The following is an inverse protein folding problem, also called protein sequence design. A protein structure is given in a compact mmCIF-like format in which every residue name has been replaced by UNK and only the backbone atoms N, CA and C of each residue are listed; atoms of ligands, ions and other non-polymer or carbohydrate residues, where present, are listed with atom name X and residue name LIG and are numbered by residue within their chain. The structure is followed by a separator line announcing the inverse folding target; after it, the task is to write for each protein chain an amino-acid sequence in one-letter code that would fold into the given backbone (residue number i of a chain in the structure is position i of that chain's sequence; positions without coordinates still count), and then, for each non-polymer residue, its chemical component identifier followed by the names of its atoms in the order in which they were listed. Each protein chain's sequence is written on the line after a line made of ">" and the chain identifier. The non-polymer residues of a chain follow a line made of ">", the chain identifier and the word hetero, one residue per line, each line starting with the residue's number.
data_IF_549081816301
#
_entry.id   IF_549081816301
#
_cell.length_a   1.000
_cell.length_b   1.000
_cell.length_c   1.000
_cell.angle_alpha   90.00
_cell.angle_beta   90.00
_cell.angle_gamma   90.00
#
_symmetry.space_group_name_H-M   'P 1'
#
loop_
_entity.id
_entity.type
_entity.pdbx_description
1 polymer ?
#
# COMPACT_ATOMS: atom_id res chain seq x y z
N UNK A 1 -16.04 -15.98 -20.79
CA UNK A 1 -16.31 -17.15 -19.62
C UNK A 1 -15.18 -17.78 -19.20
N UNK A 2 -14.77 -17.89 -17.34
CA UNK A 2 -13.86 -18.95 -17.22
C UNK A 2 -14.12 -20.16 -17.57
N UNK A 3 -12.99 -21.39 -18.13
CA UNK A 3 -13.83 -22.37 -18.29
C UNK A 3 -14.27 -23.14 -17.39
N UNK A 4 -14.86 -24.00 -17.19
CA UNK A 4 -15.42 -25.15 -16.28
C UNK A 4 -14.08 -25.44 -14.97
N UNK A 5 -12.93 -26.04 -15.39
CA UNK A 5 -11.62 -25.94 -14.64
C UNK A 5 -11.34 -25.06 -13.91
N UNK A 6 -11.44 -24.24 -14.41
CA UNK A 6 -11.18 -22.71 -13.54
C UNK A 6 -11.94 -22.12 -12.35
N UNK A 7 -12.95 -22.77 -12.89
CA UNK A 7 -14.45 -21.82 -12.09
C UNK A 7 -14.67 -22.98 -10.63
N UNK A 8 -14.02 -24.42 -10.73
CA UNK A 8 -13.52 -25.37 -9.51
C UNK A 8 -12.28 -25.28 -8.91
N UNK A 9 -11.42 -24.49 -9.61
CA UNK A 9 -9.98 -24.93 -8.96
C UNK A 9 -10.80 -23.26 -8.22
N UNK A 10 -10.89 -22.07 -8.79
CA UNK A 10 -11.13 -20.99 -7.86
C UNK A 10 -12.29 -21.26 -6.80
N UNK A 11 -13.33 -22.22 -6.73
CA UNK A 11 -14.22 -22.50 -5.75
C UNK A 11 -13.02 -23.39 -4.68
N UNK A 12 -12.52 -24.36 -4.98
CA UNK A 12 -11.60 -25.36 -3.92
C UNK A 12 -10.59 -24.24 -3.64
N UNK A 13 -9.79 -23.44 -3.51
CA UNK A 13 -9.64 -21.94 -3.05
C UNK A 13 -9.73 -21.01 -2.35
N UNK A 14 -11.07 -21.04 -2.36
CA UNK A 14 -11.75 -19.85 -1.84
C UNK A 14 -12.24 -20.81 -0.37
N UNK A 15 -12.94 -22.30 -0.37
CA UNK A 15 -13.16 -23.06 0.34
C UNK A 15 -11.97 -23.24 1.69
N UNK A 16 -10.60 -23.47 0.42
CA UNK A 16 -9.69 -23.78 1.37
C UNK A 16 -9.08 -22.27 2.57
N UNK A 17 -9.39 -20.87 1.63
CA UNK A 17 -9.44 -19.70 1.77
C UNK A 17 -10.47 -19.60 3.46
N UNK A 18 -11.21 -19.89 3.37
CA UNK A 18 -12.81 -19.80 4.21
C UNK A 18 -12.02 -21.00 5.31
N UNK A 19 -11.56 -21.76 5.38
CA UNK A 19 -11.45 -22.80 6.71
C UNK A 19 -9.93 -22.67 7.33
N UNK A 20 -9.15 -21.49 6.83
CA UNK A 20 -7.84 -21.76 7.57
C UNK A 20 -7.60 -20.49 7.98
N UNK A 21 -6.99 -20.81 9.54
CA UNK A 21 -7.20 -19.47 9.94
C UNK A 21 -5.37 -18.21 9.84
N UNK A 22 -4.77 -19.05 8.99
CA UNK A 22 -3.74 -18.28 8.69
C UNK A 22 -3.16 -18.21 6.93
N UNK A 23 -3.35 -17.97 6.00
CA UNK A 23 -2.38 -18.13 4.92
C UNK A 23 -1.51 -17.10 4.37
N UNK A 24 -0.46 -17.56 3.85
CA UNK A 24 0.69 -16.94 3.67
C UNK A 24 1.30 -17.60 1.93
N UNK A 25 0.93 -16.41 1.29
CA UNK A 25 1.21 -16.23 -0.18
C UNK A 25 3.05 -15.95 -0.14
N UNK A 26 3.75 -17.22 -0.36
CA UNK A 26 5.44 -17.22 -0.71
C UNK A 26 5.41 -17.33 -1.85
N UNK A 27 6.46 -15.78 -3.01
CA UNK A 27 6.86 -16.54 -3.97
C UNK A 27 8.20 -16.81 -3.65
N UNK A 28 8.84 -18.24 -4.20
CA UNK A 28 9.82 -18.54 -3.80
C UNK A 28 11.04 -18.11 -5.20
N UNK A 29 11.46 -17.02 -5.47
CA UNK A 29 12.30 -17.04 -6.26
C UNK A 29 14.28 -17.28 -5.52
N UNK A 30 14.95 -18.17 -6.37
CA UNK A 30 15.96 -18.56 -6.23
C UNK A 30 16.50 -19.69 -4.90
N UNK A 31 15.78 -20.64 -5.22
CA UNK A 31 16.08 -21.69 -4.10
C UNK A 31 15.69 -22.83 -5.93
N UNK A 32 16.83 -23.72 -5.15
CA UNK A 32 17.40 -24.78 -5.73
C UNK A 32 16.55 -25.94 -5.99
N UNK A 33 16.08 -26.71 -6.58
CA UNK A 33 15.67 -27.54 -6.34
C UNK A 33 15.57 -28.85 -5.22
N UNK A 34 16.52 -29.25 -4.67
CA UNK A 34 16.69 -29.26 -3.11
C UNK A 34 16.32 -29.11 -2.35
N UNK A 35 16.54 -27.60 -2.11
CA UNK A 35 16.10 -27.15 -1.55
C UNK A 35 14.78 -26.28 -0.99
N UNK A 36 14.09 -26.69 -2.07
CA UNK A 36 12.55 -26.50 -2.44
C UNK A 36 11.70 -27.81 -2.06
N UNK A 37 12.40 -29.03 -2.11
CA UNK A 37 12.17 -30.03 -1.64
C UNK A 37 12.50 -30.50 -0.05
N UNK A 38 13.51 -30.21 0.39
CA UNK A 38 12.98 -30.27 2.23
C UNK A 38 12.64 -29.21 2.47
N UNK A 39 12.08 -27.77 2.03
CA UNK A 39 11.32 -26.85 2.19
C UNK A 39 9.55 -27.65 2.00
N UNK A 40 9.43 -28.17 1.21
CA UNK A 40 7.73 -28.64 1.22
C UNK A 40 8.29 -30.23 2.40
N UNK A 41 8.86 -30.77 2.55
CA UNK A 41 9.29 -32.05 3.54
C UNK A 41 8.92 -31.32 5.13
N UNK A 42 9.71 -30.19 5.69
CA UNK A 42 9.55 -29.71 6.69
C UNK A 42 8.29 -28.83 7.09
N UNK A 43 7.23 -28.19 5.80
CA UNK A 43 5.57 -27.73 5.86
C UNK A 43 4.92 -28.81 6.09
N UNK A 44 5.15 -30.25 5.30
CA UNK A 44 4.66 -31.39 5.63
C UNK A 44 4.25 -32.00 6.76
N UNK A 45 5.70 -31.71 7.62
CA UNK A 45 5.44 -32.60 9.13
C UNK A 45 5.12 -31.44 9.97
N UNK A 46 5.10 -30.01 9.75
CA UNK A 46 4.30 -28.78 10.16
C UNK A 46 2.66 -28.99 10.17
N UNK A 47 2.34 -30.28 9.79
CA UNK A 47 1.06 -29.98 8.83
C UNK A 47 0.02 -28.87 8.38
N UNK A 48 1.24 -28.29 8.10
CA UNK A 48 0.94 -27.14 6.66
C UNK A 48 0.50 -27.63 5.34
N UNK A 49 -0.80 -27.36 5.08
CA UNK A 49 -0.83 -27.90 3.61
C UNK A 49 -0.22 -26.72 2.81
N UNK A 50 0.16 -27.08 1.57
CA UNK A 50 0.97 -26.62 0.65
C UNK A 50 0.93 -26.67 -0.48
N UNK A 51 -0.09 -25.78 -1.16
CA UNK A 51 -0.54 -26.46 -2.54
C UNK A 51 0.19 -25.13 -4.07
N UNK A 52 1.18 -25.86 -4.87
CA UNK A 52 1.32 -25.13 -5.65
C UNK A 52 0.56 -24.61 -6.96
N UNK A 53 0.29 -23.79 -6.64
CA UNK A 53 -1.10 -22.79 -7.58
C UNK A 53 -0.61 -21.82 -8.53
N UNK A 54 -0.88 -22.17 -9.48
CA UNK A 54 -0.83 -20.83 -10.80
C UNK A 54 -1.69 -20.01 -10.45
N UNK A 55 -1.78 -18.87 -10.29
CA UNK A 55 -2.51 -17.93 -10.11
C UNK A 55 -3.03 -17.70 -11.40
N UNK A 56 -3.96 -18.03 -11.85
CA UNK A 56 -4.64 -17.68 -13.44
C UNK A 56 -4.51 -16.39 -13.30
N UNK A 57 -3.91 -15.91 -14.30
CA UNK A 57 -4.67 -14.20 -14.74
C UNK A 57 -5.47 -14.42 -14.52
N UNK A 58 -6.56 -13.55 -14.18
CA UNK A 58 -7.57 -12.42 -14.00
C UNK A 58 -6.68 -10.88 -13.77
N UNK A 59 -6.23 -10.62 -14.72
CA UNK A 59 -5.02 -9.02 -14.73
C UNK A 59 -6.40 -8.53 -14.84
N UNK A 60 -6.79 -7.67 -14.14
CA UNK A 60 -7.21 -6.06 -13.94
C UNK A 60 -6.19 -5.45 -13.90
N UNK A 61 -5.44 -5.52 -14.60
CA UNK A 61 -3.99 -5.11 -15.45
C UNK A 61 -3.46 -4.04 -14.56
N UNK A 62 -4.28 -3.62 -13.53
CA UNK A 62 -3.19 -2.53 -12.19
C UNK A 62 -3.41 -2.97 -11.14
N UNK A 63 -3.43 -4.35 -10.43
CA UNK A 63 -3.21 -4.60 -9.33
C UNK A 63 -4.47 -5.34 -8.37
N UNK A 64 -4.71 -6.52 -7.75
CA UNK A 64 -5.53 -7.13 -6.66
C UNK A 64 -5.28 -7.17 -5.56
N UNK A 65 -6.36 -6.49 -4.70
CA UNK A 65 -7.03 -6.58 -2.87
C UNK A 65 -7.18 -7.51 -2.44
N UNK A 66 -6.78 -7.77 -1.24
CA UNK A 66 -7.40 -8.77 -0.63
C UNK A 66 -7.71 -8.44 0.74
N UNK A 67 -8.46 -9.36 1.95
CA UNK A 67 -9.23 -8.89 2.66
C UNK A 67 -8.87 -9.97 3.81
N UNK A 68 -7.98 -10.13 4.43
CA UNK A 68 -7.00 -11.13 5.74
C UNK A 68 -8.08 -10.76 7.23
N UNK A 69 -9.13 -12.11 7.26
CA UNK A 69 -9.64 -11.75 7.97
C UNK A 69 -9.34 -12.34 9.63
N UNK A 70 -9.11 -12.02 10.98
CA UNK A 70 -8.53 -12.56 11.86
C UNK A 70 -9.25 -12.41 13.36
N UNK A 71 -9.06 -12.88 13.73
CA UNK A 71 -9.56 -12.59 15.55
C UNK A 71 -8.13 -12.13 16.39
N UNK A 72 -8.27 -10.83 16.73
CA UNK A 72 -7.15 -10.50 17.68
C UNK A 72 -7.39 -11.35 18.86
N UNK A 73 -5.96 -11.60 19.54
CA UNK A 73 -6.02 -12.16 21.00
C UNK A 73 -7.03 -11.66 22.14
N UNK A 74 -7.26 -10.36 21.89
CA UNK A 74 -8.08 -9.37 23.03
C UNK A 74 -9.12 -9.12 22.20
N UNK A 75 -9.44 -9.06 21.28
CA UNK A 75 -10.95 -8.89 20.97
C UNK A 75 -11.98 -9.73 20.20
N UNK A 76 -13.21 -10.18 21.02
CA UNK A 76 -13.84 -11.20 20.99
C UNK A 76 -15.00 -10.96 19.15
N UNK A 77 -14.61 -9.67 18.88
CA UNK A 77 -15.02 -9.61 17.37
C UNK A 77 -13.83 -9.91 16.27
N UNK A 78 -14.05 -10.49 15.42
CA UNK A 78 -13.63 -10.40 13.66
C UNK A 78 -13.56 -9.12 13.03
N UNK A 79 -11.75 -9.01 13.14
CA UNK A 79 -11.59 -7.83 12.69
C UNK A 79 -10.66 -8.22 10.91
N UNK A 80 -10.47 -7.59 10.40
CA UNK A 80 -9.92 -7.70 8.78
C UNK A 80 -8.68 -6.75 8.57
N UNK A 81 -7.42 -6.93 7.93
CA UNK A 81 -6.82 -6.52 7.14
C UNK A 81 -6.98 -6.02 5.91
N UNK A 82 -7.11 -5.16 4.99
CA UNK A 82 -7.01 -5.07 3.83
C UNK A 82 -5.92 -5.41 3.29
N UNK A 83 -5.39 -6.01 2.18
CA UNK A 83 -3.94 -5.92 1.74
C UNK A 83 -4.38 -5.70 -0.26
N UNK A 84 -3.70 -4.56 -0.50
CA UNK A 84 -3.67 -4.18 -1.98
C UNK A 84 -2.34 -4.18 -2.38
N UNK A 85 -2.44 -4.80 -3.58
CA UNK A 85 -0.98 -5.18 -4.45
C UNK A 85 -1.14 -4.67 -5.60
N UNK A 86 -0.06 -3.73 -6.45
CA UNK A 86 -0.09 -3.09 -7.70
C UNK A 86 1.23 -3.73 -8.50
N UNK A 87 0.49 -3.26 -9.87
CA UNK A 87 1.61 -4.09 -10.59
C UNK A 87 1.84 -2.79 -11.71
N UNK A 88 1.09 -1.65 -11.38
CA UNK A 88 1.42 -0.39 -11.90
C UNK A 88 2.80 0.21 -12.32
N UNK A 89 3.75 -0.13 -11.50
CA UNK A 89 5.26 0.43 -11.68
C UNK A 89 5.85 -0.22 -10.50
N UNK A 90 7.48 -0.05 -11.12
CA UNK A 90 8.04 -0.67 -9.70
C UNK A 90 8.99 0.39 -8.92
N UNK A 91 8.87 0.07 -7.46
CA UNK A 91 9.85 1.57 -7.29
C UNK A 91 10.94 1.40 -7.71
N UNK A 92 11.38 2.94 -7.79
CA UNK A 92 12.85 2.73 -8.03
C UNK A 92 13.24 3.24 -6.74
N UNK A 93 12.85 3.65 -5.79
CA UNK A 93 13.89 3.76 -4.80
C UNK A 93 13.18 2.96 -3.63
N UNK A 94 13.83 2.29 -2.69
CA UNK A 94 13.70 1.62 -1.58
C UNK A 94 14.52 2.31 0.11
N UNK A 95 13.93 2.11 0.90
CA UNK A 95 15.00 1.77 2.30
C UNK A 95 14.40 0.24 2.71
N UNK A 96 15.20 0.23 3.86
CA UNK A 96 15.01 -0.53 4.82
C UNK A 96 14.90 0.03 5.83
N UNK A 97 14.00 -0.89 6.41
CA UNK A 97 13.64 -0.07 8.39
C UNK A 97 13.74 -1.28 8.54
N UNK A 98 14.20 -1.63 10.25
CA UNK A 98 14.09 -2.14 10.99
C UNK A 98 12.37 -2.01 11.91
N UNK A 99 11.17 -2.30 12.00
CA UNK A 99 10.26 -2.57 13.29
C UNK A 99 10.96 -3.15 14.15
N UNK A 100 10.90 -2.25 15.43
CA UNK A 100 11.15 -2.63 16.42
C UNK A 100 10.08 -2.46 17.05
N UNK A 101 8.92 -3.55 17.55
CA UNK A 101 7.74 -3.52 18.17
C UNK A 101 7.90 -3.42 19.43
N UNK A 102 7.83 -2.47 20.13
CA UNK A 102 8.55 -2.20 21.75
C UNK A 102 7.32 -2.72 22.73
N UNK A 103 5.92 -3.15 22.18
CA UNK A 103 5.02 -4.05 22.73
C UNK A 103 4.96 -5.29 23.11
N UNK A 104 6.41 -5.31 21.96
CA UNK A 104 6.29 -7.59 21.58
C UNK A 104 7.67 -7.98 21.59
N UNK A 105 7.59 -9.03 22.51
CA UNK A 105 9.35 -9.20 22.33
C UNK A 105 9.64 -10.03 21.38
N UNK A 106 9.35 -10.25 20.19
CA UNK A 106 9.93 -10.24 18.82
C UNK A 106 11.68 -10.13 18.54
N UNK A 107 12.09 -11.21 18.66
CA UNK A 107 13.70 -11.05 18.10
C UNK A 107 14.03 -12.48 17.31
N UNK A 108 15.05 -12.31 16.51
CA UNK A 108 15.34 -10.50 15.76
C UNK A 108 14.43 -10.05 15.06
N UNK A 109 14.70 -8.25 15.18
CA UNK A 109 12.86 -7.57 14.86
C UNK A 109 13.74 -7.64 13.22
N UNK A 110 12.15 -7.50 13.14
CA UNK A 110 11.82 -7.55 11.23
C UNK A 110 12.48 -6.31 10.60
N UNK A 111 12.98 -6.92 9.63
CA UNK A 111 13.79 -5.97 8.64
C UNK A 111 11.99 -5.64 7.43
N UNK A 112 11.91 -4.25 7.41
CA UNK A 112 10.70 -4.23 6.41
C UNK A 112 11.34 -3.62 5.26
N UNK A 113 11.00 -3.72 4.25
CA UNK A 113 11.38 -3.06 2.78
C UNK A 113 10.32 -2.09 2.61
N UNK A 114 10.16 -0.67 2.54
CA UNK A 114 9.49 0.02 2.29
C UNK A 114 10.25 1.05 1.26
N UNK A 115 8.86 1.47 0.62
CA UNK A 115 9.08 3.07 -0.69
C UNK A 115 10.03 3.89 0.24
N UNK A 116 11.38 4.72 -0.62
CA UNK A 116 11.68 5.90 0.02
C UNK A 116 10.53 6.87 0.50
N UNK A 117 10.77 7.76 0.78
CA UNK A 117 9.94 9.03 1.35
C UNK A 117 9.38 9.93 0.39
N UNK A 118 10.66 9.99 -1.04
CA UNK A 118 10.55 10.57 -1.96
C UNK A 118 10.18 9.47 -3.00
N UNK A 119 9.71 8.90 -2.89
CA UNK A 119 9.17 7.92 -4.00
C UNK A 119 7.64 7.83 -3.47
N UNK A 120 7.35 8.08 -1.95
CA UNK A 120 6.16 8.24 -1.59
C UNK A 120 5.24 9.24 -1.90
N UNK A 121 6.11 10.57 -1.79
CA UNK A 121 5.84 12.06 -2.25
C UNK A 121 5.48 12.08 -3.42
N UNK A 122 6.61 11.82 -4.47
CA UNK A 122 6.12 11.46 -5.78
C UNK A 122 4.67 11.00 -5.85
N UNK A 123 4.33 9.62 -5.56
CA UNK A 123 3.15 8.81 -5.66
C UNK A 123 2.66 9.90 -5.23
N UNK A 124 1.97 10.54 -3.88
CA UNK A 124 0.94 11.16 -3.98
C UNK A 124 1.17 12.40 -4.29
N UNK A 125 2.13 13.32 -4.87
CA UNK A 125 1.98 14.16 -5.58
C UNK A 125 1.50 13.77 -7.51
N UNK A 126 1.38 12.69 -8.12
CA UNK A 126 0.91 11.93 -8.45
C UNK A 126 -0.69 12.15 -8.31
N UNK A 127 -1.10 11.40 -7.22
CA UNK A 127 -2.64 10.76 -6.89
C UNK A 127 -2.96 12.16 -6.76
N UNK A 128 -2.38 13.64 -6.39
CA UNK A 128 -3.06 14.42 -5.90
C UNK A 128 -3.53 15.14 -7.62
N UNK A 129 -2.71 14.98 -8.66
CA UNK A 129 -3.32 15.87 -9.88
C UNK A 129 -4.27 14.71 -10.30
N UNK A 130 -3.96 13.42 -10.20
CA UNK A 130 -5.40 12.75 -11.19
C UNK A 130 -6.14 12.60 -10.58
N UNK A 131 -6.46 12.23 -9.36
CA UNK A 131 -7.72 12.04 -8.21
C UNK A 131 -8.12 13.34 -7.59
N UNK A 132 -7.03 13.79 -6.83
CA UNK A 132 -7.57 15.63 -6.33
C UNK A 132 -8.03 15.43 -4.74
N UNK A 133 -7.74 14.23 -4.03
CA UNK A 133 -8.75 14.13 -2.90
C UNK A 133 -7.63 14.82 -1.59
N UNK A 134 -8.83 15.14 -0.71
CA UNK A 134 -8.18 16.26 0.32
C UNK A 134 -7.08 15.63 1.42
N UNK A 135 -6.99 14.11 1.42
CA UNK A 135 -6.41 12.99 2.75
C UNK A 135 -4.61 13.33 0.96
N UNK A 136 -5.15 13.00 0.22
CA UNK A 136 -2.94 12.97 -0.71
C UNK A 136 -2.79 14.93 -0.50
N UNK A 137 -3.47 15.67 -0.39
CA UNK A 137 -2.88 17.00 -0.02
C UNK A 137 -2.76 17.22 1.76
N UNK A 138 -3.25 16.31 2.67
CA UNK A 138 -2.56 15.79 3.68
C UNK A 138 -1.41 15.22 4.06
N UNK A 139 -1.44 14.11 3.35
CA UNK A 139 0.09 13.14 3.17
C UNK A 139 1.25 14.18 2.69
N UNK A 140 0.91 14.68 1.30
CA UNK A 140 1.80 16.00 0.68
C UNK A 140 2.36 16.70 1.69
N UNK A 141 1.42 17.65 2.83
CA UNK A 141 1.99 18.38 3.95
C UNK A 141 3.06 17.56 4.91
N UNK A 142 2.12 16.25 5.52
CA UNK A 142 2.91 15.91 6.13
C UNK A 142 4.46 15.40 5.64
N UNK A 143 4.77 14.85 4.57
CA UNK A 143 5.83 14.65 4.08
C UNK A 143 6.68 15.68 3.51
N UNK A 144 6.16 16.69 3.15
CA UNK A 144 6.94 18.14 3.19
C UNK A 144 7.93 18.67 4.52
N UNK A 145 7.04 18.52 5.49
CA UNK A 145 6.96 18.85 6.87
C UNK A 145 8.07 17.90 7.30
N UNK A 146 8.34 17.02 6.82
CA UNK A 146 9.71 15.54 7.86
C UNK A 146 10.74 15.74 6.34
N UNK A 147 11.08 16.95 5.95
CA UNK A 147 11.95 17.87 4.87
C UNK A 147 12.69 16.31 3.97
N UNK A 148 11.68 15.77 2.95
CA UNK A 148 11.00 15.23 2.35
C UNK A 148 11.79 15.92 1.03
N UNK A 149 13.00 15.71 0.23
CA UNK A 149 13.06 16.76 -1.00
C UNK A 149 12.13 16.29 -1.74
N UNK A 150 11.58 17.29 -2.97
CA UNK A 150 11.19 17.00 -4.33
C UNK A 150 11.56 16.23 -5.17
N UNK A 151 12.09 15.13 -5.81
CA UNK A 151 12.86 14.99 -7.16
C UNK A 151 11.86 14.94 -8.08
N UNK A 152 11.85 15.91 -9.18
CA UNK A 152 11.31 15.85 -10.28
C UNK A 152 11.66 14.94 -10.97
N UNK A 153 12.78 14.42 -11.34
CA UNK A 153 13.11 13.30 -11.98
C UNK A 153 12.01 12.21 -11.70
N UNK A 154 11.86 11.80 -10.35
CA UNK A 154 10.96 10.60 -10.04
C UNK A 154 9.76 10.91 -9.88
N UNK A 155 9.21 12.14 -10.23
CA UNK A 155 7.60 12.26 -10.51
C UNK A 155 7.28 12.48 -11.33
N UNK A 156 8.54 13.00 -12.79
CA UNK A 156 8.37 12.76 -14.08
C UNK A 156 8.33 11.30 -14.19
N UNK A 157 8.66 10.41 -13.76
CA UNK A 157 8.85 9.16 -14.02
C UNK A 157 7.65 8.30 -13.76
N UNK A 158 7.06 8.95 -12.38
CA UNK A 158 5.65 8.28 -11.95
C UNK A 158 4.66 9.18 -12.81
N UNK A 159 4.72 9.72 -13.57
CA UNK A 159 3.69 10.80 -14.24
C UNK A 159 3.28 10.01 -15.64
N UNK A 160 4.95 8.94 -16.09
CA UNK A 160 4.60 8.63 -17.49
C UNK A 160 3.75 7.67 -17.16
N UNK A 161 2.90 6.66 -16.57
CA UNK A 161 1.83 5.94 -16.42
C UNK A 161 0.72 6.83 -17.14
N UNK A 162 0.68 8.52 -16.93
CA UNK A 162 -0.62 9.11 -17.15
C UNK A 162 -0.22 10.31 -17.85
N UNK A 163 0.16 9.49 -19.41
CA UNK A 163 0.47 10.35 -20.42
C UNK A 163 -0.18 12.18 -20.68
N UNK A 164 -1.18 12.14 -20.30
CA UNK A 164 -1.57 13.83 -20.33
C UNK A 164 -2.17 14.54 -19.06
N UNK A 165 -0.93 14.13 -18.16
CA UNK A 165 0.02 14.53 -17.11
C UNK A 165 0.70 14.74 -16.88
N UNK A 166 1.49 16.37 -16.94
CA UNK A 166 2.32 16.69 -16.61
C UNK A 166 2.81 17.29 -15.66
N UNK A 167 3.85 17.28 -14.72
CA UNK A 167 4.15 18.00 -13.15
C UNK A 167 4.46 19.37 -13.67
N UNK A 168 3.93 20.50 -12.97
CA UNK A 168 4.85 21.35 -12.82
C UNK A 168 4.62 22.21 -11.63
N UNK A 169 5.39 22.92 -10.59
CA UNK A 169 5.36 23.59 -9.16
C UNK A 169 4.11 24.62 -9.65
N UNK A 170 4.32 25.65 -10.86
CA UNK A 170 2.73 26.62 -10.95
C UNK A 170 1.32 25.96 -10.47
N UNK A 171 1.27 24.69 -11.35
CA UNK A 171 0.46 23.56 -11.38
C UNK A 171 0.31 22.85 -9.95
N UNK A 172 0.98 22.33 -9.46
CA UNK A 172 0.71 22.16 -8.00
C UNK A 172 0.46 23.08 -7.08
N UNK A 173 0.81 24.50 -7.22
CA UNK A 173 0.26 25.65 -6.34
C UNK A 173 -1.43 25.98 -6.68
N UNK A 174 -1.13 25.74 -7.71
CA UNK A 174 -3.10 25.98 -8.21
C UNK A 174 -3.87 24.94 -7.46
N UNK A 175 -3.48 23.33 -7.67
CA UNK A 175 -4.15 22.63 -7.12
C UNK A 175 -4.23 23.03 -5.71
N UNK A 176 -3.02 23.21 -4.93
CA UNK A 176 -3.49 23.41 -3.60
C UNK A 176 -4.22 24.48 -3.48
N UNK A 177 -4.30 25.46 -3.97
CA UNK A 177 -5.59 26.86 -3.72
C UNK A 177 -6.88 26.32 -3.80
N UNK A 178 -7.04 25.79 -4.90
CA UNK A 178 -8.63 24.96 -5.56
C UNK A 178 -9.37 24.11 -4.57
N UNK A 179 -8.60 24.00 -3.36
CA UNK A 179 -9.20 23.21 -2.29
C UNK A 179 -10.44 23.77 -1.84
N UNK A 180 -11.56 23.59 -2.17
CA UNK A 180 -12.90 23.86 -0.88
C UNK A 180 -12.78 23.33 0.68
N UNK A 181 -12.76 24.15 1.06
CA UNK A 181 -12.73 24.11 3.00
C UNK A 181 -13.67 22.68 3.41
N UNK A 182 -14.71 23.02 3.19
CA UNK A 182 -15.76 22.19 3.48
C UNK A 182 -15.95 20.36 3.00
N UNK A 183 -14.93 20.27 1.64
CA UNK A 183 -14.59 19.20 1.43
C UNK A 183 -13.29 19.11 2.40
N UNK A 184 -12.69 19.49 2.48
CA UNK A 184 -11.51 19.21 3.19
C UNK A 184 -11.47 19.09 4.69
N UNK A 185 -12.50 20.00 5.28
CA UNK A 185 -13.33 19.70 6.76
C UNK A 185 -14.06 17.94 6.83
N UNK A 186 -14.50 17.71 5.29
CA UNK A 186 -15.80 16.26 5.71
C UNK A 186 -14.87 15.16 5.06
N UNK A 187 -13.39 15.30 4.09
CA UNK A 187 -12.88 14.46 4.14
C UNK A 187 -11.71 14.09 5.69
N UNK A 188 -10.89 15.14 5.66
CA UNK A 188 -10.09 14.95 6.87
C UNK A 188 -10.94 14.26 8.23
N UNK A 189 -11.29 14.75 8.55
CA UNK A 189 -12.50 14.93 10.09
C UNK A 189 -12.73 13.56 10.16
N UNK A 190 -13.32 12.27 9.26
CA UNK A 190 -13.16 11.33 9.29
C UNK A 190 -11.88 10.16 9.62
N UNK A 191 -10.49 10.79 9.06
CA UNK A 191 -9.38 9.79 9.83
C UNK A 191 -8.95 10.74 10.44
N UNK A 192 -8.48 12.03 10.98
CA UNK A 192 -7.99 12.69 11.46
C UNK A 192 -8.66 12.53 13.42
N UNK A 193 -7.98 12.57 14.26
CA UNK A 193 -7.49 12.83 15.67
C UNK A 193 -8.54 14.33 16.38
N UNK A 194 -9.47 14.43 16.68
CA UNK A 194 -10.02 15.30 17.36
C UNK A 194 -9.15 16.22 17.26
N UNK A 195 -8.24 16.58 18.24
CA UNK A 195 -7.15 17.98 18.03
C UNK A 195 -6.66 18.33 16.96
N UNK A 196 -6.88 17.24 15.50
CA UNK A 196 -6.36 17.72 14.91
C UNK A 196 -7.71 17.82 13.28
N UNK A 197 -8.46 18.28 13.73
CA UNK A 197 -9.72 18.24 13.05
C UNK A 197 -9.94 20.11 12.84
N UNK A 198 -9.15 20.96 13.27
CA UNK A 198 -9.40 22.08 12.92
C UNK A 198 -8.06 22.29 12.11
N UNK A 199 -7.12 21.64 11.88
CA UNK A 199 -5.84 21.84 10.76
C UNK A 199 -6.41 22.11 9.02
N UNK A 200 -7.41 21.64 9.13
CA UNK A 200 -7.49 21.72 7.22
C UNK A 200 -7.71 23.09 6.93
N UNK A 201 -7.76 24.27 8.27
CA UNK A 201 -7.75 25.46 8.01
C UNK A 201 -6.91 25.74 7.42
N UNK A 202 -5.26 25.58 7.99
CA UNK A 202 -4.29 25.96 7.80
C UNK A 202 -3.42 25.52 6.61
N UNK A 203 -4.18 24.11 6.45
CA UNK A 203 -3.35 22.95 5.67
C UNK A 203 -2.88 23.68 4.40
N UNK A 204 -3.52 24.75 3.93
CA UNK A 204 -3.16 25.04 2.39
C UNK A 204 -2.14 25.99 2.76
N UNK A 205 -2.07 26.80 3.53
CA UNK A 205 -1.32 27.98 3.69
C UNK A 205 -0.09 27.60 4.15
N UNK A 206 0.42 26.77 4.85
CA UNK A 206 1.48 25.76 5.40
C UNK A 206 2.19 25.10 4.47
N UNK A 207 1.33 24.42 3.23
CA UNK A 207 1.55 23.53 2.01
C UNK A 207 2.47 24.61 1.28
N UNK A 208 1.59 25.80 0.93
CA UNK A 208 1.87 26.86 0.16
C UNK A 208 3.51 27.67 0.87
N UNK A 209 3.73 27.97 1.75
CA UNK A 209 4.72 27.99 2.32
C UNK A 209 6.10 27.69 2.27
N UNK A 210 5.86 25.98 2.41
CA UNK A 210 7.21 24.88 2.36
C UNK A 210 7.56 25.09 1.05
N UNK A 211 6.39 25.29 0.13
CA UNK A 211 6.69 25.16 -2.04
C UNK A 211 7.00 26.78 -1.97
N UNK A 212 7.09 27.90 -0.91
CA UNK A 212 7.99 28.79 -1.62
C UNK A 212 9.51 29.05 -1.74
#
# INVERSE_FOLDING_TARGET
>A
MPTLEKQTQIEEIRDKLSSNTIAILTEFQGLSVAEMTELRTILRNAKIDYKKEKIFDKFEDLGFSYKLFFYPFKLKQKTSIRIDFSFREKPKTKEVKVIVPFDYPITPYPLVVSLSKEEILAEKIRALFYRGKPRDLFDLWFLLTKQTKIDEKLIDLKFKYYPNLKFSFPRLKEIVKNYDENELKKDLNQFLPENYRYFYKQLKQEILNILK
#
